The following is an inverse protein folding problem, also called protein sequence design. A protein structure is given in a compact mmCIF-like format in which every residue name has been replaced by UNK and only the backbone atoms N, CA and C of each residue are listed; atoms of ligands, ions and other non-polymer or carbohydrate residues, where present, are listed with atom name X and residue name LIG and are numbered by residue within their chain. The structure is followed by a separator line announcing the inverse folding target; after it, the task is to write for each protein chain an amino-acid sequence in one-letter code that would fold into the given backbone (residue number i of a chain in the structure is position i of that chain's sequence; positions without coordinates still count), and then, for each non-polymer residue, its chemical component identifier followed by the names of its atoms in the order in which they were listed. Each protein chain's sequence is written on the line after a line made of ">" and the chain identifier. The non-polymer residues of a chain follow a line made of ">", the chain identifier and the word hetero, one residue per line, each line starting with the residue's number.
data_IF_102196389988
#
_entry.id   IF_102196389988
#
_cell.length_a   1.000
_cell.length_b   1.000
_cell.length_c   1.000
_cell.angle_alpha   90.00
_cell.angle_beta   90.00
_cell.angle_gamma   90.00
#
_symmetry.space_group_name_H-M   'P 1'
#
loop_
_entity.id
_entity.type
_entity.pdbx_description
1 polymer ?
#
# COMPACT_ATOMS: atom_id res chain seq x y z
N UNK A 1 -17.53 0.91 -17.58
CA UNK A 1 -16.80 1.38 -17.33
C UNK A 1 -15.36 1.14 -17.23
N UNK A 2 -14.41 2.13 -17.11
CA UNK A 2 -12.97 1.99 -17.96
C UNK A 2 -12.50 1.17 -16.49
N UNK A 3 -11.65 0.20 -16.88
CA UNK A 3 -10.92 -0.72 -15.69
C UNK A 3 -10.11 0.15 -14.75
N UNK A 4 -9.14 0.78 -15.53
CA UNK A 4 -8.04 1.54 -14.95
C UNK A 4 -9.59 3.07 -13.57
N UNK A 5 -10.04 3.69 -13.95
CA UNK A 5 -11.05 4.41 -13.44
C UNK A 5 -11.87 3.46 -12.50
N UNK A 6 -12.06 2.47 -12.46
CA UNK A 6 -12.68 1.44 -11.55
C UNK A 6 -11.72 0.86 -10.30
N UNK A 7 -10.42 0.55 -10.77
CA UNK A 7 -9.38 0.29 -10.01
C UNK A 7 -9.03 1.72 -9.44
N UNK A 8 -8.90 2.79 -9.62
CA UNK A 8 -8.75 4.13 -9.03
C UNK A 8 -9.68 4.53 -8.07
N UNK A 9 -10.77 4.24 -8.20
CA UNK A 9 -12.03 4.38 -7.38
C UNK A 9 -11.93 3.27 -6.18
N UNK A 10 -11.99 2.37 -6.60
CA UNK A 10 -11.32 1.28 -5.70
C UNK A 10 -10.38 1.52 -4.46
N UNK A 11 -9.46 2.12 -5.27
CA UNK A 11 -7.76 2.64 -3.95
C UNK A 11 -8.61 3.48 -3.00
N UNK A 12 -9.51 4.53 -4.16
CA UNK A 12 -9.87 5.73 -3.33
C UNK A 12 -10.65 5.00 -1.93
N UNK A 13 -11.68 4.38 -2.51
CA UNK A 13 -12.42 3.95 -1.06
C UNK A 13 -11.73 3.46 -0.19
N UNK A 14 -11.08 2.14 -0.61
CA UNK A 14 -9.96 1.46 0.48
C UNK A 14 -8.98 2.54 1.33
N UNK A 15 -8.26 3.46 1.26
CA UNK A 15 -7.89 4.87 1.28
C UNK A 15 -8.54 5.20 2.15
N UNK A 16 -9.62 5.20 2.12
CA UNK A 16 -10.84 6.29 2.91
C UNK A 16 -11.25 5.60 4.17
N UNK A 17 -11.47 4.77 3.66
CA UNK A 17 -12.45 3.49 4.65
C UNK A 17 -11.12 3.33 5.90
N UNK A 18 -9.62 2.88 5.55
CA UNK A 18 -8.84 2.51 6.43
C UNK A 18 -8.10 3.72 7.19
N UNK A 19 -8.25 5.34 6.57
CA UNK A 19 -8.14 6.28 7.24
C UNK A 19 -8.90 6.31 8.36
N UNK A 20 -10.02 6.55 7.78
CA UNK A 20 -11.29 6.75 9.23
C UNK A 20 -11.05 5.69 10.15
N UNK A 21 -10.88 4.42 9.66
CA UNK A 21 -10.83 3.30 10.99
C UNK A 21 -9.55 3.86 11.47
N UNK A 22 -8.57 4.21 11.32
CA UNK A 22 -7.64 4.51 12.12
C UNK A 22 -7.54 5.99 13.20
N UNK A 23 -8.56 6.84 12.23
CA UNK A 23 -8.31 8.27 13.49
C UNK A 23 -9.62 7.67 14.21
N UNK A 24 -10.61 6.78 13.95
CA UNK A 24 -11.46 6.68 14.66
C UNK A 24 -11.47 6.27 15.87
N UNK A 25 -10.33 5.20 16.05
CA UNK A 25 -9.40 4.34 16.91
C UNK A 25 -8.57 5.29 17.66
N UNK A 26 -8.75 6.54 17.48
CA UNK A 26 -7.69 7.58 18.11
C UNK A 26 -6.15 7.19 18.30
N UNK A 27 -5.90 6.99 17.00
CA UNK A 27 -4.54 6.60 16.96
C UNK A 27 -3.40 8.22 16.40
N UNK A 28 -2.10 7.52 16.52
CA UNK A 28 -0.87 8.77 16.61
C UNK A 28 -1.14 9.22 15.03
N UNK A 29 -1.51 10.12 14.78
CA UNK A 29 -0.89 11.22 13.53
C UNK A 29 0.42 10.94 13.17
N UNK A 30 1.06 11.17 13.92
CA UNK A 30 2.71 11.08 13.46
C UNK A 30 3.16 9.67 13.39
N UNK A 31 2.59 8.75 14.04
CA UNK A 31 2.73 7.20 13.15
C UNK A 31 2.32 7.18 11.83
N UNK A 32 1.30 7.64 11.39
CA UNK A 32 0.79 7.55 10.45
C UNK A 32 1.64 8.34 9.24
N UNK A 33 1.85 9.79 9.21
CA UNK A 33 2.93 10.18 8.48
C UNK A 33 4.04 9.37 8.40
N UNK A 34 4.93 9.01 9.67
CA UNK A 34 5.98 8.26 9.42
C UNK A 34 6.13 7.08 8.55
N UNK A 35 4.94 6.18 8.89
CA UNK A 35 4.36 4.91 8.19
C UNK A 35 4.85 5.18 6.86
N UNK A 36 3.54 6.04 6.07
CA UNK A 36 3.40 6.59 5.07
C UNK A 36 4.64 7.08 3.97
N UNK A 37 5.77 7.54 4.53
CA UNK A 37 7.17 7.84 4.41
C UNK A 37 7.80 6.59 4.11
N UNK A 38 8.14 5.56 5.56
CA UNK A 38 8.80 4.50 5.33
C UNK A 38 8.14 3.53 4.34
N UNK A 39 6.82 3.36 3.74
CA UNK A 39 6.35 2.22 3.09
C UNK A 39 7.43 2.64 1.64
N UNK A 40 7.99 3.66 1.24
CA UNK A 40 8.64 4.33 0.36
C UNK A 40 10.15 3.82 0.01
N UNK A 41 10.42 3.58 0.87
CA UNK A 41 11.63 2.75 1.31
C UNK A 41 11.70 1.23 -0.01
N UNK A 42 10.36 0.48 0.24
CA UNK A 42 10.86 -0.06 -0.60
C UNK A 42 10.71 -0.37 -1.79
N UNK A 43 11.23 1.20 -2.31
CA UNK A 43 11.79 1.23 -3.68
C UNK A 43 12.99 0.84 -3.66
N UNK A 44 13.91 1.28 -2.74
CA UNK A 44 15.32 0.92 -3.02
C UNK A 44 16.43 0.18 -3.29
N UNK A 45 14.93 -1.19 -3.57
CA UNK A 45 15.57 -2.81 -4.39
C UNK A 45 15.58 -2.15 -5.98
N UNK A 46 15.33 -0.70 -6.51
CA UNK A 46 15.71 -0.53 -7.59
C UNK A 46 17.26 -0.33 -7.83
N UNK A 47 17.61 0.03 -7.02
CA UNK A 47 19.46 0.11 -6.90
C UNK A 47 19.97 -0.87 -7.49
N UNK A 48 19.22 -2.30 -7.13
CA UNK A 48 19.79 -3.67 -7.93
C UNK A 48 19.43 -3.58 -9.23
N UNK A 49 18.26 -3.07 -9.60
CA UNK A 49 17.66 -3.12 -10.67
C UNK A 49 16.04 -3.34 -11.16
N UNK A 50 15.85 -3.94 -11.99
CA UNK A 50 14.39 -3.32 -11.89
C UNK A 50 13.27 -4.75 -11.21
N UNK A 51 14.07 -6.48 -11.65
CA UNK A 51 13.73 -7.40 -11.25
C UNK A 51 13.60 -7.21 -9.37
N UNK A 52 14.45 -6.77 -8.69
CA UNK A 52 15.15 -6.44 -7.31
C UNK A 52 13.90 -5.58 -7.02
N UNK A 53 13.86 -4.32 -7.59
CA UNK A 53 13.12 -3.16 -7.33
C UNK A 53 11.38 -3.59 -7.69
N UNK A 54 11.18 -4.09 -8.67
CA UNK A 54 9.61 -4.62 -8.79
C UNK A 54 9.53 -5.71 -7.51
N UNK A 55 10.29 -6.74 -7.03
CA UNK A 55 9.77 -7.43 -6.21
C UNK A 55 10.04 -7.10 -4.95
N UNK A 56 10.49 -5.74 -4.17
CA UNK A 56 10.56 -4.97 -2.85
C UNK A 56 9.24 -4.29 -3.20
N UNK A 57 9.00 -3.85 -4.32
CA UNK A 57 8.13 -2.48 -4.01
C UNK A 57 6.61 -3.29 -4.28
N UNK A 58 6.50 -4.12 -5.29
CA UNK A 58 5.33 -4.92 -5.04
C UNK A 58 4.79 -5.85 -3.76
N UNK A 59 5.93 -6.12 -3.14
CA UNK A 59 5.71 -6.75 -1.64
C UNK A 59 5.34 -5.89 -0.63
N UNK A 60 5.46 -4.56 -0.79
CA UNK A 60 5.22 -3.52 -0.27
C UNK A 60 3.79 -3.28 -0.37
N UNK A 61 3.30 -2.97 -2.03
CA UNK A 61 2.10 -2.10 -2.54
C UNK A 61 1.04 -3.59 -3.12
N UNK A 62 1.20 -4.82 -2.54
CA UNK A 62 0.01 -5.63 -2.38
C UNK A 62 -0.87 -5.81 -0.98
N UNK A 63 -1.87 -5.83 -1.81
CA UNK A 63 -3.04 -6.25 0.17
C UNK A 63 -2.48 -6.69 0.74
N UNK A 64 -2.02 -7.73 -0.04
CA UNK A 64 -1.92 -9.37 0.81
C UNK A 64 -0.99 -9.63 2.31
N UNK A 65 -0.07 -8.18 2.01
CA UNK A 65 0.88 -7.94 3.26
C UNK A 65 -0.06 -7.50 4.54
N UNK A 66 -0.98 -6.45 3.98
CA UNK A 66 -1.70 -5.86 5.23
C UNK A 66 -2.85 -6.63 5.89
N UNK A 67 -2.95 -7.71 4.64
CA UNK A 67 -4.45 -7.94 5.04
C UNK A 67 -3.31 -9.09 6.13
N UNK A 68 -2.99 -9.82 5.84
CA UNK A 68 -1.65 -11.08 6.57
C UNK A 68 -1.33 -10.48 8.16
N UNK A 69 -0.87 -8.90 8.24
CA UNK A 69 -0.39 -8.62 9.38
C UNK A 69 -2.27 -8.15 10.03
N UNK A 70 -2.99 -7.56 9.64
CA UNK A 70 -4.22 -7.63 10.08
C UNK A 70 -4.97 -9.01 10.42
N UNK A 71 -4.58 -10.02 10.30
CA UNK A 71 -5.26 -11.21 10.17
C UNK A 71 -4.40 -11.62 11.69
N UNK A 72 -3.08 -11.37 11.54
CA UNK A 72 -2.23 -12.30 12.77
C UNK A 72 -2.41 -11.14 13.66
N UNK A 73 -2.53 -10.06 13.48
CA UNK A 73 -2.46 -8.80 14.93
C UNK A 73 -3.97 -8.83 15.46
N UNK A 74 -4.91 -9.30 14.95
CA UNK A 74 -6.07 -9.43 15.03
C UNK A 74 -6.22 -11.04 16.35
N UNK A 75 -5.54 -12.01 15.70
CA UNK A 75 -5.77 -13.47 16.84
C UNK A 75 -4.50 -12.99 17.82
N UNK A 76 -3.65 -12.48 17.86
CA UNK A 76 -2.30 -12.25 18.89
C UNK A 76 -2.75 -11.09 19.61
N UNK A 77 -4.04 -10.72 19.38
CA UNK A 77 -4.27 -9.02 20.30
C UNK A 77 -3.29 -8.00 20.50
N UNK A 78 -2.74 -7.70 19.48
CA UNK A 78 -1.80 -6.71 18.97
C UNK A 78 -2.25 -5.27 18.67
N UNK A 79 -2.74 -4.49 19.03
CA UNK A 79 -3.38 -3.48 18.78
C UNK A 79 -2.50 -2.23 17.95
N UNK A 80 -1.02 -2.15 18.21
CA UNK A 80 -0.06 -1.37 17.49
C UNK A 80 -0.17 -1.89 15.74
N UNK A 81 0.38 -3.06 15.84
CA UNK A 81 0.09 -4.16 14.41
C UNK A 81 -1.21 -3.73 13.67
N UNK A 82 -2.10 -3.72 14.04
CA UNK A 82 -3.46 -3.25 13.56
C UNK A 82 -3.52 -1.93 13.22
N UNK A 83 -3.14 -0.87 13.89
CA UNK A 83 -2.90 0.34 13.50
C UNK A 83 -1.31 0.63 12.17
N UNK A 84 -0.31 -0.32 12.28
CA UNK A 84 0.36 -0.70 10.85
C UNK A 84 -0.37 -1.06 9.75
N UNK A 85 -1.51 -1.84 9.75
CA UNK A 85 -1.76 -2.41 9.07
C UNK A 85 -2.88 -1.93 8.18
N UNK A 86 -3.70 -0.72 8.86
CA UNK A 86 -4.26 0.47 8.61
C UNK A 86 -3.44 1.83 7.41
N UNK A 87 -2.65 1.84 8.19
CA UNK A 87 -1.85 2.45 7.02
C UNK A 87 -1.21 2.24 6.39
N UNK A 88 -0.71 0.87 6.81
CA UNK A 88 -0.23 0.32 4.93
C UNK A 88 -1.37 0.12 3.53
N UNK A 89 -2.59 -0.31 4.54
CA UNK A 89 -3.77 -0.13 3.23
C UNK A 89 -3.66 1.26 2.91
N UNK A 90 -3.85 2.21 3.42
CA UNK A 90 -4.07 3.68 2.98
C UNK A 90 -3.38 4.19 1.81
N UNK A 91 -2.17 3.69 2.22
CA UNK A 91 -1.06 3.58 1.50
C UNK A 91 -1.09 3.11 -0.02
N UNK A 92 -1.41 2.22 -0.04
CA UNK A 92 -1.99 1.17 -1.26
C UNK A 92 -2.97 1.90 -2.01
N UNK A 93 -3.79 1.97 -1.28
CA UNK A 93 -5.05 2.55 -1.58
C UNK A 93 -4.90 4.13 -2.50
N UNK A 94 -4.43 4.52 -1.89
CA UNK A 94 -3.90 6.13 -2.29
C UNK A 94 -3.10 6.09 -3.59
N UNK A 95 -2.01 5.32 -3.72
CA UNK A 95 -1.34 4.76 -4.80
C UNK A 95 -2.15 4.40 -5.79
N UNK A 96 -3.10 3.29 -5.89
CA UNK A 96 -4.29 2.92 -6.88
C UNK A 96 -4.83 4.36 -7.18
N UNK A 97 -5.40 5.27 -5.99
CA UNK A 97 -6.65 6.47 -6.65
C UNK A 97 -5.55 7.11 -7.72
N UNK A 98 -3.99 7.50 -7.61
CA UNK A 98 -3.43 8.17 -8.08
C UNK A 98 -2.54 7.54 -9.18
N UNK A 99 -3.13 6.20 -9.67
CA UNK A 99 -2.68 4.93 -11.10
C UNK A 99 -1.58 4.43 -10.94
N UNK A 100 -0.80 4.24 -9.41
CA UNK A 100 0.48 3.47 -9.07
C UNK A 100 -0.04 2.29 -9.13
N UNK A 101 0.14 1.16 -9.96
CA UNK A 101 -0.26 -0.42 -9.28
C UNK A 101 1.13 -1.13 -9.09
N UNK A 102 1.19 -2.17 -9.49
CA UNK A 102 2.51 -2.80 -9.13
C UNK A 102 3.16 -2.96 -10.15
N UNK A 103 4.51 -3.54 -10.35
CA UNK A 103 5.93 -2.66 -11.06
C UNK A 103 5.66 -4.02 -11.75
N UNK A 104 6.17 -4.09 -12.95
CA UNK A 104 6.97 -5.49 -13.91
C UNK A 104 8.65 -5.36 -13.85
N UNK A 105 8.83 -6.54 -12.93
CA UNK A 105 10.04 -6.95 -13.28
C UNK A 105 11.02 -6.26 -14.76
N UNK A 106 10.57 -6.41 -15.76
CA UNK A 106 10.94 -6.12 -16.86
C UNK A 106 11.07 -4.38 -17.40
N UNK A 107 10.79 -3.65 -16.14
CA UNK A 107 9.93 -2.47 -16.66
C UNK A 107 10.69 -1.25 -16.16
N UNK A 108 10.75 -0.37 -16.73
CA UNK A 108 10.96 0.91 -16.05
C UNK A 108 9.86 1.09 -14.83
N UNK A 109 10.68 2.20 -14.12
CA UNK A 109 9.85 2.23 -12.48
C UNK A 109 8.34 2.59 -12.87
N UNK A 110 8.64 3.74 -13.53
CA UNK A 110 6.79 4.36 -13.97
C UNK A 110 6.01 3.44 -14.32
N UNK A 111 6.51 2.43 -15.08
CA UNK A 111 5.62 1.12 -15.62
C UNK A 111 4.50 0.29 -14.81
N UNK A 112 3.31 0.38 -14.18
CA UNK A 112 2.89 -0.58 -13.67
C UNK A 112 1.73 -0.81 -14.53
N UNK A 113 1.14 -1.97 -13.52
CA UNK A 113 -0.04 -2.39 -14.67
C UNK A 113 -1.48 -1.43 -14.57
N UNK A 114 -1.58 -0.60 -13.78
CA UNK A 114 -2.33 0.82 -13.59
C UNK A 114 -2.16 1.31 -15.24
N UNK A 115 -1.23 1.55 -15.61
CA UNK A 115 -0.68 2.12 -16.63
C UNK A 115 -1.28 1.73 -18.12
N UNK A 116 -1.23 0.00 -18.07
CA UNK A 116 -1.50 -0.69 -18.89
C UNK A 116 -3.11 -0.92 -19.09
N UNK A 117 -3.86 -0.79 -18.19
CA UNK A 117 -5.64 -0.86 -18.07
C UNK A 117 -6.13 -0.06 -18.99
#
# INVERSE_FOLDING_TARGET
>A
MDPRKLVRAEGAAVAMAATVTYALQGRSLLLFVGLVLLLNLSMVGYLHGARVGAATYNAAHTYLGPIALAGVSITTATPFAVGVALVWTTHIGADRLFSYGLKYADREFGDTHLHRL
#
